data_IF_636885955550
#
_entry.id   IF_636885955550
#
_cell.length_a   1.000
_cell.length_b   1.000
_cell.length_c   1.000
_cell.angle_alpha   90.00
_cell.angle_beta   90.00
_cell.angle_gamma   90.00
#
_symmetry.space_group_name_H-M   'P 1'
#
loop_
_entity.id
_entity.type
_entity.pdbx_description
1 polymer ?
#
# COMPACT_ATOMS: atom_id res chain seq x y z
N UNK A 1 -10.06 -5.78 -12.81
CA UNK A 1 -10.55 -5.55 -11.74
C UNK A 1 -10.82 -4.18 -11.36
N UNK A 2 -11.84 -3.32 -11.74
CA UNK A 2 -12.62 -2.02 -11.65
C UNK A 2 -11.46 -1.19 -10.44
N UNK A 3 -10.97 -0.01 -11.17
CA UNK A 3 -9.93 0.38 -10.38
C UNK A 3 -10.86 0.76 -9.33
N UNK A 4 -11.87 1.55 -9.00
CA UNK A 4 -12.12 2.66 -7.96
C UNK A 4 -12.56 1.14 -6.79
N UNK A 5 -13.09 0.17 -7.48
CA UNK A 5 -13.40 -1.14 -6.42
C UNK A 5 -11.97 -1.79 -5.79
N UNK A 6 -10.92 -1.59 -6.27
CA UNK A 6 -9.84 -1.53 -5.66
C UNK A 6 -9.37 -0.90 -4.68
N UNK A 7 -9.73 0.44 -4.98
CA UNK A 7 -9.28 1.58 -4.32
C UNK A 7 -10.09 1.24 -2.69
N UNK A 8 -11.48 1.30 -2.90
CA UNK A 8 -12.74 1.19 -2.08
C UNK A 8 -12.05 -0.13 -1.40
N UNK A 9 -11.69 -1.11 -1.61
CA UNK A 9 -11.01 -2.21 -1.04
C UNK A 9 -9.98 -1.94 0.16
N UNK A 10 -9.05 -1.20 -0.48
CA UNK A 10 -7.73 -0.90 0.20
C UNK A 10 -8.29 0.26 1.44
N UNK A 11 -9.24 1.42 0.75
CA UNK A 11 -8.83 1.97 2.17
C UNK A 11 -10.19 1.17 3.30
N UNK A 12 -10.74 0.46 2.72
CA UNK A 12 -12.00 -0.53 3.85
C UNK A 12 -10.60 -0.99 4.90
N UNK A 13 -10.02 -1.84 3.96
CA UNK A 13 -8.92 -2.39 5.09
C UNK A 13 -8.23 -0.91 5.96
N UNK A 14 -7.87 -0.02 5.37
CA UNK A 14 -6.69 0.66 6.06
C UNK A 14 -7.90 1.51 7.28
N UNK A 15 -8.86 1.77 6.95
CA UNK A 15 -10.11 1.74 7.97
C UNK A 15 -10.49 1.10 9.20
N UNK A 16 -9.94 0.10 8.95
CA UNK A 16 -9.96 -1.31 10.02
C UNK A 16 -8.76 -0.47 11.88
N UNK A 17 -8.10 -0.12 11.18
CA UNK A 17 -7.11 0.43 12.09
C UNK A 17 -6.01 -0.67 11.97
N UNK A 18 -4.64 0.12 13.04
CA UNK A 18 -4.18 -1.50 13.68
C UNK A 18 -4.54 -2.13 14.81
N UNK A 19 -4.72 -3.68 13.89
CA UNK A 19 -5.15 -4.45 15.08
C UNK A 19 -3.75 -5.55 15.32
N UNK A 20 -2.47 -4.84 15.20
CA UNK A 20 -0.97 -5.38 15.58
C UNK A 20 -0.85 -6.55 14.37
N UNK A 21 0.05 -7.32 14.07
CA UNK A 21 1.08 -8.09 13.30
C UNK A 21 0.18 -9.33 13.16
N UNK A 22 0.28 -10.01 11.85
CA UNK A 22 1.23 -9.31 10.82
C UNK A 22 0.84 -8.17 10.41
N UNK A 23 1.70 -7.46 9.51
CA UNK A 23 0.92 -6.39 9.25
C UNK A 23 1.78 -5.45 7.78
N UNK A 24 1.16 -4.86 7.14
CA UNK A 24 1.26 -4.23 5.55
C UNK A 24 1.25 -2.62 5.92
N UNK A 25 2.02 -2.12 5.59
CA UNK A 25 2.58 -0.82 5.14
C UNK A 25 2.36 -0.21 3.69
N UNK A 26 1.34 0.69 3.31
CA UNK A 26 1.95 1.21 2.37
C UNK A 26 2.46 2.47 2.21
N UNK A 27 3.35 2.77 1.68
CA UNK A 27 3.88 4.31 1.52
C UNK A 27 3.83 4.85 0.25
N UNK A 28 3.86 5.93 -0.12
CA UNK A 28 3.62 6.56 -1.53
C UNK A 28 4.86 7.50 -1.81
N UNK A 29 5.82 7.15 -2.65
CA UNK A 29 6.67 8.39 -3.17
C UNK A 29 6.20 9.19 -4.08
N UNK A 30 7.02 10.56 -4.76
CA UNK A 30 6.71 11.17 -5.91
C UNK A 30 8.07 11.95 -6.24
N UNK A 31 7.72 12.52 -7.16
CA UNK A 31 8.69 14.04 -7.72
C UNK A 31 7.96 15.40 -6.55
N UNK A 32 6.55 15.39 -6.49
CA UNK A 32 6.07 16.18 -5.78
C UNK A 32 5.15 15.82 -4.50
N UNK A 33 4.61 16.56 -3.74
CA UNK A 33 3.49 16.30 -2.45
C UNK A 33 2.37 15.90 -2.96
N UNK A 34 2.05 15.90 -3.83
CA UNK A 34 0.46 15.76 -4.99
C UNK A 34 0.72 14.65 -5.43
N UNK A 35 1.67 14.09 -6.13
CA UNK A 35 1.93 12.53 -7.64
C UNK A 35 3.01 12.19 -6.80
N UNK A 36 2.07 10.51 -6.47
CA UNK A 36 3.08 9.61 -6.17
C UNK A 36 3.16 8.73 -7.21
N UNK A 37 4.35 8.41 -7.82
CA UNK A 37 5.07 7.65 -8.81
C UNK A 37 5.50 6.32 -8.04
N UNK A 38 5.71 6.09 -7.27
CA UNK A 38 5.72 4.75 -6.13
C UNK A 38 5.18 4.58 -5.52
N UNK A 39 5.21 3.18 -4.66
CA UNK A 39 4.56 2.75 -3.87
C UNK A 39 5.92 1.88 -3.10
N UNK A 40 5.80 1.78 -1.71
CA UNK A 40 6.77 0.76 -1.28
C UNK A 40 5.18 -0.20 -0.51
N UNK A 41 5.57 -1.43 -0.34
CA UNK A 41 4.86 -2.31 0.43
C UNK A 41 5.29 -2.85 1.17
N UNK A 42 5.52 -2.97 2.30
CA UNK A 42 6.42 -2.96 3.51
C UNK A 42 5.48 -4.43 4.61
N UNK A 43 5.99 -5.33 4.56
CA UNK A 43 5.07 -6.40 5.40
C UNK A 43 6.26 -6.66 6.41
N UNK A 44 5.80 -7.07 7.73
CA UNK A 44 5.95 -7.50 9.03
C UNK A 44 5.59 -8.04 9.92
N UNK A 45 6.39 -9.37 9.90
CA UNK A 45 5.06 -10.64 10.85
C UNK A 45 5.24 -10.30 12.00
N UNK A 46 6.09 -9.98 12.84
CA UNK A 46 5.91 -9.71 14.64
C UNK A 46 6.74 -8.63 14.70
N UNK A 47 6.67 -8.29 15.76
CA UNK A 47 7.42 -6.94 16.64
C UNK A 47 8.29 -7.45 16.49
N UNK A 48 9.71 -6.46 16.17
CA UNK A 48 11.01 -6.65 16.31
C UNK A 48 11.70 -7.30 14.54
N UNK A 49 10.65 -7.76 13.99
CA UNK A 49 11.04 -8.70 12.97
C UNK A 49 11.78 -7.70 11.18
N UNK A 50 12.59 -7.95 10.54
CA UNK A 50 13.08 -7.62 9.62
C UNK A 50 11.86 -7.09 8.98
N UNK A 51 11.74 -5.74 8.33
CA UNK A 51 10.95 -5.58 7.40
C UNK A 51 10.85 -5.73 6.08
N UNK A 52 10.01 -6.97 4.99
CA UNK A 52 10.48 -7.02 3.73
C UNK A 52 9.20 -6.24 2.86
N UNK A 53 10.45 -5.57 2.09
CA UNK A 53 9.53 -4.61 1.14
C UNK A 53 9.51 -4.97 -0.29
N UNK A 54 8.48 -4.82 -0.92
CA UNK A 54 8.31 -4.83 -2.58
C UNK A 54 8.06 -3.09 -2.97
N UNK A 55 8.62 -3.06 -3.89
CA UNK A 55 8.55 -1.48 -4.40
C UNK A 55 7.77 -1.89 -5.60
N UNK A 56 6.78 -0.89 -5.91
CA UNK A 56 6.20 -0.71 -7.60
C UNK A 56 6.42 0.80 -8.02
N UNK A 57 6.75 1.37 -9.29
CA UNK A 57 6.98 2.68 -9.83
C UNK A 57 5.97 2.25 -11.49
N UNK A 58 4.93 3.42 -11.37
CA UNK A 58 5.25 3.96 -12.84
C UNK A 58 5.46 5.44 -13.29
N UNK A 59 5.25 5.95 -14.28
CA UNK A 59 5.83 7.18 -15.01
C UNK A 59 4.58 8.37 -14.30
N UNK A 60 3.37 7.70 -14.18
CA UNK A 60 2.30 8.69 -13.76
C UNK A 60 1.69 8.50 -12.70
N UNK A 61 0.40 8.71 -12.30
CA UNK A 61 -0.22 8.81 -10.79
C UNK A 61 -0.53 7.38 -10.41
N UNK A 62 0.73 6.20 -9.55
CA UNK A 62 0.46 5.23 -9.39
C UNK A 62 -0.83 4.60 -8.59
N UNK A 63 -1.66 5.80 -7.74
CA UNK A 63 -2.76 5.43 -7.09
C UNK A 63 -3.91 5.59 -8.09
N UNK A 64 -3.81 6.11 -9.48
CA UNK A 64 -4.82 5.50 -9.94
C UNK A 64 -4.46 4.46 -12.05
N UNK A 65 -3.64 4.03 -11.57
CA UNK A 65 -3.17 2.24 -12.17
C UNK A 65 -3.53 1.19 -11.60
N UNK A 66 -4.92 0.66 -12.72
CA UNK A 66 -6.03 -0.20 -12.19
C UNK A 66 -4.75 -1.83 -11.58
N UNK A 67 -3.50 -1.81 -12.79
CA UNK A 67 -3.22 -3.01 -12.79
C UNK A 67 -1.99 -2.85 -10.80
N UNK A 68 -1.82 -1.83 -10.63
CA UNK A 68 -1.21 -1.51 -9.66
C UNK A 68 -2.23 -1.93 -8.32
N UNK A 69 -3.17 -0.69 -8.58
CA UNK A 69 -4.05 -0.90 -7.17
C UNK A 69 -4.64 -2.58 -6.99
N UNK A 70 -4.58 -3.19 -8.74
CA UNK A 70 -5.51 -4.89 -9.01
C UNK A 70 -4.44 -5.60 -7.61
N UNK A 71 -3.09 -5.15 -7.74
CA UNK A 71 -1.91 -5.94 -7.49
C UNK A 71 -1.41 -5.76 -5.36
N UNK A 72 -2.00 -4.58 -5.28
CA UNK A 72 -1.86 -4.47 -4.03
C UNK A 72 -3.26 -4.54 -3.40
N UNK A 73 -4.25 -4.71 -4.17
CA UNK A 73 -5.21 -5.12 -3.27
C UNK A 73 -4.90 -6.60 -3.07
N UNK A 74 -4.50 -7.56 -3.86
CA UNK A 74 -3.84 -8.90 -4.03
C UNK A 74 -3.02 -9.82 -3.15
N UNK A 75 -2.19 -8.95 -3.03
CA UNK A 75 -0.70 -8.92 -1.89
C UNK A 75 -1.95 -8.88 -0.76
N UNK A 76 -2.06 -7.76 0.13
CA UNK A 76 -3.26 -7.35 1.47
C UNK A 76 -3.88 -8.59 1.17
N UNK A 77 -4.95 -9.46 0.55
CA UNK A 77 -5.85 -10.40 0.74
C UNK A 77 -4.92 -11.66 0.95
N UNK A 78 -4.17 -11.91 0.08
CA UNK A 78 -2.86 -13.19 0.23
C UNK A 78 -2.02 -13.41 1.67
N UNK A 79 -1.63 -12.21 1.66
CA UNK A 79 -0.75 -11.80 3.33
C UNK A 79 -1.84 -12.03 4.31
N UNK A 80 -2.79 -12.00 3.95
CA UNK A 80 -3.86 -12.72 5.55
C UNK A 80 -3.52 -11.53 7.03
N UNK A 81 -3.19 -10.61 6.47
CA UNK A 81 -2.44 -9.15 7.71
C UNK A 81 -3.77 -9.15 8.72
N UNK A 82 -3.49 -8.99 9.86
CA UNK A 82 -4.11 -8.04 10.92
C UNK A 82 -4.35 -6.40 10.99
N UNK A 83 -3.32 -5.86 10.08
CA UNK A 83 -3.30 -4.44 10.09
C UNK A 83 -3.05 -4.37 8.52
N UNK A 84 -3.29 -3.05 8.03
CA UNK A 84 -2.97 -2.14 7.00
C UNK A 84 -2.80 -1.20 7.26
N UNK A 85 -1.87 -0.65 7.02
CA UNK A 85 -1.49 0.93 7.29
C UNK A 85 -1.03 1.73 6.47
N UNK A 86 -1.66 2.67 5.36
CA UNK A 86 -1.48 3.79 4.94
C UNK A 86 -0.18 5.04 5.23
N UNK A 87 0.42 5.33 4.82
CA UNK A 87 0.88 6.29 5.37
C UNK A 87 0.72 7.68 4.17
N UNK A 88 0.18 8.24 5.41
CA UNK A 88 -0.50 9.87 4.80
C UNK A 88 0.79 10.81 3.97
N UNK A 89 -0.15 10.87 3.01
CA UNK A 89 0.71 11.93 1.75
C UNK A 89 1.59 10.99 1.04
N UNK A 90 2.37 11.80 0.48
CA UNK A 90 3.59 11.27 -0.39
C UNK A 90 4.78 11.98 -0.04
N UNK A 91 5.88 11.13 -0.27
CA UNK A 91 7.08 11.50 -0.09
C UNK A 91 8.00 11.79 -1.59
N UNK A 92 8.32 13.03 -0.69
CA UNK A 92 8.85 13.40 -2.15
C UNK A 92 10.60 12.55 -2.43
N UNK A 93 10.80 12.42 -3.59
CA UNK A 93 12.08 11.42 -4.00
C UNK A 93 12.95 12.38 -3.96
#
# INVERSE_FOLDING_TARGET
MNLDKAKKRIAKQVKKGDNGYPKITLAYFGPTKEVATQVAVQFVMGEGDSVQEERFSCETEIRDNELIQTTLLKVIERANVNSVIEVEGVTVL
#
